data_IF_791409593383
#
_entry.id   IF_791409593383
#
_cell.length_a   1.000
_cell.length_b   1.000
_cell.length_c   1.000
_cell.angle_alpha   90.00
_cell.angle_beta   90.00
_cell.angle_gamma   90.00
#
_symmetry.space_group_name_H-M   'P 1'
#
loop_
_entity.id
_entity.type
_entity.pdbx_description
1 polymer ?
#
# COMPACT_ATOMS: atom_id res chain seq x y z
N UNK A 1 32.63 -18.48 -2.43
CA UNK A 1 31.70 -19.64 -1.40
C UNK A 1 31.04 -18.60 0.08
N UNK A 2 30.22 -18.73 0.12
CA UNK A 2 29.44 -18.25 1.73
C UNK A 2 27.70 -18.47 1.10
N UNK A 3 27.43 -19.36 1.58
CA UNK A 3 25.92 -20.38 1.61
C UNK A 3 24.77 -19.45 1.71
N UNK A 4 24.05 -19.44 1.24
CA UNK A 4 22.60 -18.81 2.91
C UNK A 4 22.43 -20.25 3.36
N UNK A 5 22.59 -19.61 4.98
CA UNK A 5 21.91 -20.81 5.52
C UNK A 5 20.43 -20.72 5.74
N UNK A 6 19.54 -21.29 4.98
CA UNK A 6 18.22 -21.51 5.22
C UNK A 6 17.80 -22.75 6.66
N UNK A 7 17.59 -22.12 7.50
CA UNK A 7 17.16 -22.93 8.33
C UNK A 7 15.87 -23.03 8.32
N UNK A 8 15.76 -24.50 7.68
CA UNK A 8 14.51 -25.00 7.52
C UNK A 8 13.56 -25.57 9.08
N UNK A 9 13.06 -24.30 8.93
CA UNK A 9 12.16 -24.51 10.66
C UNK A 9 10.45 -25.12 9.83
N UNK A 10 10.73 -26.48 9.85
CA UNK A 10 9.67 -27.47 9.87
C UNK A 10 9.13 -27.06 10.94
N UNK A 11 7.87 -26.58 11.26
CA UNK A 11 6.35 -26.46 12.15
C UNK A 11 5.49 -26.43 11.26
N UNK A 12 4.87 -27.66 11.32
CA UNK A 12 3.32 -27.40 10.77
C UNK A 12 2.77 -27.28 12.40
N UNK A 13 2.63 -25.49 12.80
CA UNK A 13 1.60 -26.07 13.69
C UNK A 13 1.01 -24.30 13.41
N UNK A 14 -0.28 -24.62 13.07
CA UNK A 14 -0.68 -23.31 12.88
C UNK A 14 -1.54 -22.83 14.31
N UNK A 15 -0.58 -22.04 14.90
CA UNK A 15 -0.84 -21.14 15.99
C UNK A 15 -1.42 -19.94 15.95
N UNK A 16 -2.99 -19.70 15.72
CA UNK A 16 -3.12 -18.57 15.81
C UNK A 16 -2.17 -17.20 16.48
N UNK A 17 -1.08 -17.10 15.96
CA UNK A 17 -0.32 -15.95 16.57
C UNK A 17 -1.34 -14.45 16.17
N UNK A 18 -2.09 -14.12 16.86
CA UNK A 18 -2.81 -12.82 17.02
C UNK A 18 -1.71 -11.78 16.50
N UNK A 19 -1.95 -11.16 15.32
CA UNK A 19 -1.12 -10.19 14.74
C UNK A 19 -1.42 -8.79 15.43
N UNK A 20 -0.40 -8.67 16.37
CA UNK A 20 -0.61 -6.76 16.69
C UNK A 20 -0.17 -5.72 15.74
N UNK A 21 -0.63 -5.63 14.84
CA UNK A 21 -1.19 -4.49 13.77
C UNK A 21 -1.07 -3.18 14.60
N UNK A 22 -0.24 -2.83 15.18
CA UNK A 22 -0.17 -1.08 15.20
C UNK A 22 -0.23 -0.19 14.28
N UNK A 23 -1.01 1.03 14.35
CA UNK A 23 -1.58 2.09 13.76
C UNK A 23 -0.13 2.56 13.17
N UNK A 24 0.27 2.59 12.52
CA UNK A 24 1.37 3.76 11.90
C UNK A 24 1.00 4.94 11.52
N UNK A 25 0.31 4.86 11.20
CA UNK A 25 -0.90 6.76 10.73
C UNK A 25 -2.10 6.41 11.46
N UNK A 26 -2.11 7.92 11.83
CA UNK A 26 -3.23 8.25 12.41
C UNK A 26 -4.34 8.44 11.83
N UNK A 27 -3.92 9.12 10.26
CA UNK A 27 -4.63 9.60 9.26
C UNK A 27 -4.22 9.12 8.23
N UNK A 28 -5.22 8.75 7.38
CA UNK A 28 -4.87 8.58 6.10
C UNK A 28 -3.58 8.66 5.44
N UNK A 29 -2.57 8.39 5.06
CA UNK A 29 -2.13 9.12 3.85
C UNK A 29 -2.22 9.77 2.66
N UNK A 30 -2.28 10.96 2.22
CA UNK A 30 -2.31 11.32 1.02
C UNK A 30 -1.59 10.81 0.10
N UNK A 31 -1.98 10.67 -1.07
CA UNK A 31 -1.14 10.63 -2.45
C UNK A 31 -0.69 11.78 -3.48
N UNK A 32 0.26 12.00 -3.73
CA UNK A 32 0.78 12.79 -4.54
C UNK A 32 -0.17 12.96 -5.80
N UNK A 33 -0.85 14.05 -6.19
CA UNK A 33 -1.41 14.28 -7.04
C UNK A 33 -1.43 13.90 -8.50
N UNK A 34 0.28 13.88 -9.10
CA UNK A 34 0.82 12.48 -9.83
C UNK A 34 -0.02 11.33 -10.11
N UNK A 35 -0.16 10.43 -8.38
CA UNK A 35 -0.17 9.14 -8.66
C UNK A 35 -1.90 9.32 -8.47
N UNK A 36 -2.73 10.41 -8.36
CA UNK A 36 -3.89 10.60 -8.26
C UNK A 36 -4.48 10.58 -9.66
N UNK A 37 -3.72 11.27 -10.31
CA UNK A 37 -3.91 11.22 -12.42
C UNK A 37 -3.63 9.94 -12.76
N UNK A 38 -2.44 9.07 -12.12
CA UNK A 38 -2.42 8.25 -13.15
C UNK A 38 -2.98 7.05 -12.31
N UNK A 39 -3.62 6.75 -11.35
CA UNK A 39 -4.77 6.05 -10.85
C UNK A 39 -6.08 6.47 -11.34
N UNK A 40 -6.81 7.62 -11.76
CA UNK A 40 -7.90 8.02 -12.53
C UNK A 40 -7.77 6.98 -13.83
N UNK A 41 -6.65 7.51 -14.92
CA UNK A 41 -6.22 7.17 -16.08
C UNK A 41 -6.00 5.63 -16.00
N UNK A 42 -5.68 5.07 -15.05
CA UNK A 42 -5.72 3.28 -15.26
C UNK A 42 -7.02 2.90 -14.98
N UNK A 43 -7.75 3.39 -14.42
CA UNK A 43 -9.84 3.18 -14.60
C UNK A 43 -9.97 3.61 -16.02
N UNK A 44 -9.99 4.63 -16.42
CA UNK A 44 -10.21 4.98 -17.86
C UNK A 44 -10.13 4.22 -18.67
N UNK A 45 -8.48 4.04 -18.57
CA UNK A 45 -7.86 2.88 -19.62
C UNK A 45 -8.32 1.08 -19.28
N UNK A 46 -9.00 1.14 -18.49
CA UNK A 46 -9.86 -0.32 -18.05
C UNK A 46 -8.71 -1.18 -17.55
N UNK A 47 -7.42 -0.66 -17.29
CA UNK A 47 -6.55 -1.30 -16.50
C UNK A 47 -6.93 -1.91 -14.97
N UNK A 48 -7.74 -1.19 -14.26
CA UNK A 48 -7.82 -1.60 -13.21
C UNK A 48 -9.52 -1.07 -12.91
N UNK A 49 -10.40 -1.90 -12.63
CA UNK A 49 -11.78 -1.52 -12.15
C UNK A 49 -12.31 -0.21 -12.34
N UNK A 50 -13.43 0.14 -13.39
CA UNK A 50 -13.98 1.26 -13.05
C UNK A 50 -14.55 2.14 -11.72
N UNK A 51 -15.51 1.34 -11.19
CA UNK A 51 -15.82 0.95 -9.76
C UNK A 51 -15.11 2.04 -8.70
N UNK A 52 -13.40 2.22 -9.21
CA UNK A 52 -12.60 2.69 -8.27
C UNK A 52 -12.94 4.09 -8.42
N UNK A 53 -12.70 4.66 -10.00
CA UNK A 53 -12.45 5.81 -10.38
C UNK A 53 -13.12 6.55 -9.67
N UNK A 54 -14.41 6.59 -9.22
CA UNK A 54 -15.27 7.75 -8.13
C UNK A 54 -14.13 7.84 -6.62
N UNK A 55 -13.48 6.78 -6.22
CA UNK A 55 -12.86 6.77 -5.01
C UNK A 55 -11.52 7.43 -5.44
N UNK A 56 -10.86 7.22 -6.27
CA UNK A 56 -10.10 8.17 -6.77
C UNK A 56 -10.01 9.50 -7.25
N UNK A 57 -11.55 9.45 -7.55
CA UNK A 57 -11.61 11.03 -7.92
C UNK A 57 -11.81 11.89 -6.34
N UNK A 58 -12.13 11.09 -5.56
CA UNK A 58 -12.80 11.77 -4.16
C UNK A 58 -10.81 12.02 -3.38
N UNK A 59 -10.31 11.36 -3.37
CA UNK A 59 -9.31 11.27 -2.30
C UNK A 59 -8.63 12.50 -2.89
N UNK A 60 -7.93 12.79 -1.05
CA UNK A 60 -7.35 14.05 -1.55
C UNK A 60 -5.61 13.54 -1.77
N UNK A 61 -5.52 14.74 -2.17
CA UNK A 61 -3.57 14.38 -3.11
C UNK A 61 -3.11 15.79 -2.37
N UNK A 62 -2.11 15.52 -2.14
CA UNK A 62 -0.73 17.02 -1.72
C UNK A 62 0.16 16.56 -2.43
N UNK A 63 0.72 17.70 -2.83
CA UNK A 63 1.71 17.54 -3.55
C UNK A 63 3.57 18.11 -2.78
N UNK A 64 2.88 17.74 -1.26
CA UNK A 64 4.09 17.51 -0.19
C UNK A 64 4.68 16.08 -0.20
N UNK A 65 5.54 15.65 -0.98
CA UNK A 65 6.63 14.82 -0.47
C UNK A 65 7.28 15.44 0.73
N UNK A 66 6.99 15.01 2.23
CA UNK A 66 7.82 15.46 3.18
C UNK A 66 8.15 16.53 3.42
N UNK A 67 7.86 17.93 3.98
CA UNK A 67 8.78 19.03 4.46
C UNK A 67 8.38 18.56 5.94
N UNK A 68 9.39 17.45 6.18
CA UNK A 68 10.28 17.32 7.94
C UNK A 68 11.76 17.02 7.92
N UNK A 69 12.30 18.12 8.17
CA UNK A 69 13.71 18.07 8.59
C UNK A 69 13.96 17.45 9.67
#
# INVERSE_FOLDING_TARGET
MKGINVLKIRTRASRNTELQLRNKYLEPPEISGLKKKDLISLCDSNVIPRVYRGYYARLEAADSYGADR
#
